data_IF_811924691273
#
_entry.id   IF_811924691273
#
_cell.length_a   1.000
_cell.length_b   1.000
_cell.length_c   1.000
_cell.angle_alpha   90.00
_cell.angle_beta   90.00
_cell.angle_gamma   90.00
#
_symmetry.space_group_name_H-M   'P 1'
#
loop_
_entity.id
_entity.type
_entity.pdbx_description
1 polymer ?
#
# COMPACT_ATOMS: atom_id res chain seq x y z
N UNK A 1 23.21 -11.27 -19.74
CA UNK A 1 22.35 -11.87 -19.26
C UNK A 1 22.10 -11.34 -18.38
N UNK A 2 21.12 -11.39 -17.57
CA UNK A 2 21.06 -10.64 -16.86
C UNK A 2 19.84 -11.12 -16.66
N UNK A 3 20.16 -11.76 -16.15
CA UNK A 3 18.74 -12.64 -15.72
C UNK A 3 18.16 -12.46 -14.39
N UNK A 4 18.99 -11.86 -13.16
CA UNK A 4 18.41 -11.13 -12.54
C UNK A 4 17.37 -10.51 -12.67
N UNK A 5 17.18 -9.87 -13.91
CA UNK A 5 16.82 -9.36 -13.93
C UNK A 5 15.58 -9.45 -13.18
N UNK A 6 15.66 -9.14 -12.89
CA UNK A 6 14.73 -9.35 -11.71
C UNK A 6 13.83 -9.98 -11.38
N UNK A 7 13.80 -10.74 -10.84
CA UNK A 7 12.46 -11.88 -10.62
C UNK A 7 12.55 -11.16 -9.18
N UNK A 8 11.22 -11.09 -9.36
CA UNK A 8 10.59 -10.27 -8.07
C UNK A 8 10.88 -11.24 -6.55
N UNK A 9 10.70 -12.39 -6.90
CA UNK A 9 10.95 -12.83 -5.65
C UNK A 9 12.23 -13.25 -5.00
N UNK A 10 13.30 -12.94 -5.84
CA UNK A 10 14.82 -12.66 -5.43
C UNK A 10 14.89 -10.82 -4.52
N UNK A 11 13.75 -10.20 -4.56
CA UNK A 11 13.80 -9.12 -3.21
C UNK A 11 13.60 -9.26 -2.28
N UNK A 12 14.77 -8.99 -1.64
CA UNK A 12 14.57 -9.47 -0.04
C UNK A 12 13.25 -8.68 0.59
N UNK A 13 12.62 -8.10 0.65
CA UNK A 13 11.58 -7.17 0.89
C UNK A 13 10.11 -8.14 0.19
N UNK A 14 10.64 -8.93 -0.50
CA UNK A 14 9.27 -9.47 -1.48
C UNK A 14 9.09 -10.64 -0.55
N UNK A 15 10.64 -11.25 -0.12
CA UNK A 15 10.72 -12.71 0.02
C UNK A 15 10.57 -12.57 2.08
N UNK A 16 10.37 -11.57 2.31
CA UNK A 16 10.35 -11.49 4.00
C UNK A 16 8.74 -12.02 4.41
N UNK A 17 8.45 -12.69 5.36
CA UNK A 17 7.82 -13.12 5.62
C UNK A 17 6.62 -11.96 6.57
N UNK A 18 7.11 -11.22 7.06
CA UNK A 18 6.62 -9.89 7.34
C UNK A 18 5.71 -9.14 6.41
N UNK A 19 6.12 -8.84 5.30
CA UNK A 19 5.66 -8.20 3.86
C UNK A 19 4.08 -9.39 3.25
N UNK A 20 5.02 -10.47 3.20
CA UNK A 20 3.52 -11.69 2.43
C UNK A 20 2.84 -11.50 3.45
N UNK A 21 2.70 -11.43 4.62
CA UNK A 21 1.73 -11.47 5.69
C UNK A 21 1.03 -10.05 5.66
N UNK A 22 1.46 -9.04 5.57
CA UNK A 22 1.14 -7.66 5.59
C UNK A 22 -0.05 -7.52 4.01
N UNK A 23 0.49 -7.97 2.63
CA UNK A 23 -0.03 -8.37 1.46
C UNK A 23 -1.16 -8.73 2.04
N UNK A 24 -1.41 -10.11 2.26
CA UNK A 24 -2.13 -10.97 2.52
C UNK A 24 -3.52 -10.39 3.60
N UNK A 25 -3.15 -9.79 4.91
CA UNK A 25 -3.99 -9.37 5.35
C UNK A 25 -4.81 -7.77 4.99
N UNK A 26 -3.90 -7.04 4.02
CA UNK A 26 -4.28 -6.00 3.48
C UNK A 26 -5.60 -6.20 2.43
N UNK A 27 -5.35 -7.39 1.49
CA UNK A 27 -6.32 -7.78 0.83
C UNK A 27 -7.09 -8.38 1.48
N UNK A 28 -7.40 -9.15 2.58
CA UNK A 28 -7.88 -9.50 3.44
C UNK A 28 -9.16 -8.45 3.96
N UNK A 29 -8.75 -7.10 3.95
CA UNK A 29 -9.19 -6.14 4.65
C UNK A 29 -8.94 -6.37 6.12
N UNK A 30 -7.41 -6.91 6.68
CA UNK A 30 -7.78 -6.76 8.14
C UNK A 30 -6.62 -5.13 8.29
N UNK A 31 -7.22 -4.37 8.05
CA UNK A 31 -6.35 -3.40 8.36
C UNK A 31 -5.58 -2.55 8.90
N UNK A 32 -5.82 -3.46 10.35
CA UNK A 32 -4.92 -2.71 11.64
C UNK A 32 -3.89 -3.63 11.67
N UNK A 33 -4.19 -5.38 11.41
CA UNK A 33 -3.64 -6.32 11.37
C UNK A 33 -1.97 -5.92 10.55
N UNK A 34 -2.83 -5.49 9.19
CA UNK A 34 -1.71 -5.89 7.89
C UNK A 34 -0.33 -4.26 8.23
N UNK A 35 -1.36 -3.15 8.55
CA UNK A 35 -0.52 -2.37 9.26
C UNK A 35 0.67 -2.42 10.19
N UNK A 36 0.39 -3.22 11.28
CA UNK A 36 1.38 -4.07 11.89
C UNK A 36 2.58 -4.68 11.23
N UNK A 37 2.04 -5.28 10.44
CA UNK A 37 3.13 -6.28 9.84
C UNK A 37 3.68 -6.17 8.95
N UNK A 38 3.72 -4.44 8.43
CA UNK A 38 4.30 -3.73 7.23
C UNK A 38 5.16 -2.90 8.44
N UNK A 39 5.09 -2.90 9.28
CA UNK A 39 5.39 -1.45 10.04
C UNK A 39 6.42 -2.43 10.68
N UNK A 40 6.45 -3.72 11.46
CA UNK A 40 7.81 -4.33 12.03
C UNK A 40 8.51 -4.74 11.03
N UNK A 41 8.30 -4.77 9.35
CA UNK A 41 9.23 -4.93 8.37
C UNK A 41 10.06 -3.43 8.08
N UNK A 42 9.24 -2.49 7.95
CA UNK A 42 9.89 -0.90 7.87
C UNK A 42 10.47 -0.27 9.06
N UNK A 43 10.21 -0.88 10.27
CA UNK A 43 11.59 -0.58 11.84
C UNK A 43 12.59 -1.17 10.78
N UNK A 44 12.97 -1.99 10.10
CA UNK A 44 14.18 -2.36 9.84
C UNK A 44 14.87 -2.03 8.50
N UNK A 45 13.93 -1.22 8.02
CA UNK A 45 14.41 -1.29 6.23
C UNK A 45 15.13 0.18 6.14
N UNK A 46 15.68 0.59 5.41
CA UNK A 46 16.25 1.71 5.24
C UNK A 46 15.26 2.51 3.52
N UNK A 47 15.93 3.43 3.48
CA UNK A 47 15.08 3.95 2.14
C UNK A 47 15.83 3.29 0.79
N UNK A 48 15.22 3.91 -0.43
CA UNK A 48 13.73 4.05 -0.76
C UNK A 48 13.00 2.98 -0.39
N UNK A 49 13.32 1.64 -0.22
CA UNK A 49 12.39 1.00 0.17
C UNK A 49 11.31 1.05 1.84
N UNK A 50 11.93 1.59 2.50
CA UNK A 50 11.50 2.13 3.64
C UNK A 50 10.02 3.37 3.50
N UNK A 51 10.25 4.19 2.39
CA UNK A 51 9.44 4.98 1.90
C UNK A 51 7.95 4.51 1.41
N UNK A 52 8.25 3.43 0.43
CA UNK A 52 7.13 2.42 -0.38
C UNK A 52 6.40 2.01 1.29
N UNK A 53 7.57 0.97 2.16
CA UNK A 53 6.52 0.47 2.63
C UNK A 53 5.53 1.30 4.21
N UNK A 54 5.58 2.96 4.28
CA UNK A 54 5.26 3.84 4.61
C UNK A 54 4.54 4.06 4.40
N UNK A 55 4.42 4.18 2.65
CA UNK A 55 3.07 4.07 2.16
C UNK A 55 1.91 3.35 2.08
N UNK A 56 1.91 1.98 2.18
CA UNK A 56 1.18 0.58 2.16
C UNK A 56 1.04 0.91 3.96
N UNK A 57 1.66 1.23 4.44
CA UNK A 57 0.98 1.74 5.72
C UNK A 57 0.23 2.84 5.80
N UNK A 58 -0.01 3.34 5.18
CA UNK A 58 -0.55 4.61 5.33
C UNK A 58 -2.33 4.50 4.91
N UNK A 59 -2.08 3.78 3.35
CA UNK A 59 -3.30 3.59 3.11
C UNK A 59 -3.87 2.46 3.78
N UNK A 60 -3.32 1.72 4.43
CA UNK A 60 -3.97 0.60 5.55
C UNK A 60 -4.79 1.11 6.59
N UNK A 61 -4.13 2.34 6.84
CA UNK A 61 -4.36 2.96 8.26
C UNK A 61 -5.22 3.83 8.32
N UNK A 62 -5.36 4.54 6.63
CA UNK A 62 -6.44 5.32 6.18
C UNK A 62 -7.72 4.63 5.90
N UNK A 63 -7.78 2.94 5.60
CA UNK A 63 -9.05 2.67 5.78
C UNK A 63 -9.39 1.58 7.42
N UNK A 64 -8.37 1.81 8.39
CA UNK A 64 -8.79 1.98 9.75
C UNK A 64 -9.72 2.87 9.80
N UNK A 65 -9.35 4.59 9.65
CA UNK A 65 -10.06 5.74 9.81
C UNK A 65 -11.67 5.47 9.03
N UNK A 66 -11.40 5.03 7.86
CA UNK A 66 -12.93 4.81 7.27
C UNK A 66 -13.93 4.03 8.27
N UNK A 67 -13.49 2.73 8.33
CA UNK A 67 -14.23 1.93 9.36
C UNK A 67 -14.73 2.61 10.48
N UNK A 68 -13.87 3.80 10.57
CA UNK A 68 -14.58 4.15 12.33
C UNK A 68 -15.08 5.77 11.59
N UNK A 69 -15.39 5.91 10.30
CA UNK A 69 -16.33 6.85 9.81
C UNK A 69 -15.64 8.07 10.13
N UNK A 70 -14.39 8.30 10.18
CA UNK A 70 -13.22 9.25 10.24
C UNK A 70 -12.66 9.97 8.87
N UNK A 71 -13.41 10.18 7.70
CA UNK A 71 -13.20 10.49 6.79
C UNK A 71 -11.95 11.44 6.43
N UNK A 72 -11.95 12.69 7.34
CA UNK A 72 -11.17 13.26 7.08
C UNK A 72 -9.39 12.43 7.68
N UNK A 73 -9.00 11.75 8.25
CA UNK A 73 -8.22 11.20 8.67
C UNK A 73 -8.06 10.25 7.83
N UNK A 74 -9.20 9.53 6.79
CA UNK A 74 -8.90 8.83 5.53
C UNK A 74 -7.87 9.29 4.93
N UNK A 75 -9.11 10.55 4.20
CA UNK A 75 -8.16 11.32 3.35
C UNK A 75 -6.95 12.22 3.60
N UNK A 76 -6.62 12.06 4.43
CA UNK A 76 -5.44 12.47 4.41
C UNK A 76 -4.00 11.34 4.51
N UNK A 77 -4.75 10.61 5.41
CA UNK A 77 -3.66 9.26 4.84
C UNK A 77 -3.42 8.81 3.71
N UNK A 78 -4.45 8.78 3.00
CA UNK A 78 -4.88 8.13 1.47
C UNK A 78 -4.06 8.67 0.62
N UNK A 79 -3.96 10.33 0.82
CA UNK A 79 -3.00 11.32 -0.30
C UNK A 79 -1.21 11.49 0.38
N UNK A 80 -1.07 11.46 1.69
CA UNK A 80 0.36 10.75 1.84
C UNK A 80 0.73 9.29 1.28
N UNK A 81 -0.47 8.51 1.44
CA UNK A 81 0.19 7.02 1.01
C UNK A 81 0.42 7.68 -0.62
N UNK A 82 -0.14 8.35 -0.95
CA UNK A 82 -0.38 8.16 -2.54
C UNK A 82 0.88 8.68 -2.88
N UNK A 83 1.54 10.07 -2.15
CA UNK A 83 3.01 10.76 -2.37
C UNK A 83 4.03 9.75 -2.31
N UNK A 84 3.88 8.92 -1.66
CA UNK A 84 5.23 8.21 -0.76
C UNK A 84 5.11 7.06 -2.20
N UNK A 85 4.35 6.48 -2.60
CA UNK A 85 4.08 5.83 -3.56
C UNK A 85 4.34 6.25 -5.30
N UNK A 86 4.75 7.05 -5.58
CA UNK A 86 4.87 7.80 -6.66
C UNK A 86 6.15 7.79 -6.86
N UNK A 87 6.30 8.07 -8.30
CA UNK A 87 8.00 8.36 -8.43
C UNK A 87 8.71 7.21 -9.34
N UNK A 88 9.23 7.42 -10.35
CA UNK A 88 9.50 6.92 -11.40
C UNK A 88 10.55 5.56 -11.13
N UNK A 89 11.75 5.63 -9.74
CA UNK A 89 12.45 4.66 -9.07
C UNK A 89 12.05 4.11 -8.33
N UNK A 90 10.79 3.90 -7.83
CA UNK A 90 9.85 3.51 -6.82
C UNK A 90 9.91 2.04 -6.67
N UNK A 91 10.59 2.13 -5.51
CA UNK A 91 10.72 0.14 -6.02
C UNK A 91 9.19 -0.66 -5.57
N UNK A 92 8.92 -1.66 -6.53
CA UNK A 92 7.73 -2.02 -6.18
C UNK A 92 7.51 -3.40 -5.32
N UNK A 93 8.44 -3.82 -5.23
CA UNK A 93 8.61 -5.05 -4.71
C UNK A 93 7.61 -6.55 -5.26
N UNK A 94 7.95 -6.42 -6.65
CA UNK A 94 6.67 -7.20 -7.29
C UNK A 94 5.33 -6.82 -7.53
N UNK A 95 4.69 -6.04 -6.71
CA UNK A 95 3.23 -5.46 -6.79
C UNK A 95 3.44 -4.79 -7.89
N UNK A 96 2.03 -4.72 -8.50
CA UNK A 96 1.14 -3.75 -9.61
C UNK A 96 1.04 -2.50 -8.80
N UNK A 97 2.22 -1.59 -8.30
CA UNK A 97 1.49 -0.34 -7.78
C UNK A 97 0.68 0.89 -8.66
N UNK A 98 1.32 0.76 -9.94
CA UNK A 98 0.38 1.36 -10.93
C UNK A 98 -1.27 1.79 -10.87
N UNK A 99 -1.31 -0.25 -10.85
CA UNK A 99 -3.01 -0.05 -10.24
C UNK A 99 -3.49 0.36 -9.27
N UNK A 100 -2.46 -0.24 -8.53
CA UNK A 100 -3.07 0.03 -6.99
C UNK A 100 -3.03 1.47 -6.90
N UNK A 101 -2.49 2.42 -7.24
CA UNK A 101 -2.00 3.69 -7.02
C UNK A 101 -3.57 4.16 -7.36
N UNK A 102 -3.91 3.96 -8.57
CA UNK A 102 -5.24 4.51 -9.45
C UNK A 102 -6.24 3.86 -8.48
N UNK A 103 -6.64 2.55 -8.00
CA UNK A 103 -7.40 2.43 -6.93
C UNK A 103 -7.37 3.12 -6.11
N UNK A 104 -6.87 3.83 -5.12
CA UNK A 104 -6.56 4.24 -3.73
C UNK A 104 -6.73 6.10 -4.49
N UNK A 105 -6.29 6.68 -5.41
CA UNK A 105 -6.29 7.85 -6.20
C UNK A 105 -8.40 7.82 -6.25
N UNK A 106 -9.15 6.90 -6.84
CA UNK A 106 -10.37 6.89 -7.18
C UNK A 106 -11.21 6.96 -5.36
N UNK A 107 -10.77 6.46 -4.77
CA UNK A 107 -10.96 6.05 -3.33
C UNK A 107 -10.98 7.44 -3.02
N UNK A 108 -9.90 8.04 -2.85
CA UNK A 108 -9.41 9.70 -2.86
C UNK A 108 -10.10 10.69 -3.11
N UNK A 109 -10.46 10.36 -4.33
CA UNK A 109 -11.05 11.85 -5.26
C UNK A 109 -12.80 11.69 -4.81
N UNK A 110 -13.35 10.56 -4.38
CA UNK A 110 -14.63 9.91 -3.62
C UNK A 110 -14.82 10.87 -2.31
N UNK A 111 -14.26 10.86 -1.86
CA UNK A 111 -13.79 10.93 -0.43
C UNK A 111 -13.82 12.81 -0.08
N UNK A 112 -12.92 14.10 -1.42
CA UNK A 112 -12.72 14.32 -1.29
C UNK A 112 -13.79 15.77 -1.85
N UNK A 113 -14.91 14.91 -2.79
CA UNK A 113 -16.24 15.22 -3.11
C UNK A 113 -17.18 15.18 -2.18
N UNK A 114 -16.71 14.24 -0.94
CA UNK A 114 -18.00 14.29 -0.03
C UNK A 114 -18.74 12.77 -0.01
N UNK A 115 -18.30 11.90 -1.13
CA UNK A 115 -19.37 10.87 -1.37
C UNK A 115 -18.82 9.26 -0.51
N UNK A 116 -19.73 8.66 -0.56
CA UNK A 116 -19.50 7.46 -0.23
C UNK A 116 -18.20 6.52 -0.96
N UNK A 117 -17.08 6.32 -0.31
CA UNK A 117 -15.86 5.01 -0.29
C UNK A 117 -16.63 4.26 -0.90
N UNK A 118 -17.61 3.14 -0.38
CA UNK A 118 -18.04 1.85 -0.68
C UNK A 118 -18.30 1.73 -2.33
N UNK A 119 -18.35 3.17 -3.15
CA UNK A 119 -19.27 3.49 -4.16
C UNK A 119 -17.87 2.24 -5.15
N UNK A 120 -16.74 2.87 -4.68
CA UNK A 120 -15.60 2.33 -5.88
C UNK A 120 -15.08 0.96 -4.96
N UNK A 121 -14.33 0.15 -5.85
CA UNK A 121 -13.52 -1.37 -4.97
C UNK A 121 -12.95 -0.56 -4.33
N UNK A 122 -12.53 -1.74 -3.19
CA UNK A 122 -11.41 -1.84 -1.87
C UNK A 122 -10.12 -2.12 -2.99
N UNK A 123 -9.27 -1.28 -2.64
CA UNK A 123 -8.05 -1.39 -3.20
C UNK A 123 -7.26 -2.57 -2.75
N UNK A 124 -6.83 -3.26 -3.54
CA UNK A 124 -5.60 -4.76 -3.64
C UNK A 124 -4.45 -4.97 -3.88
N UNK A 125 -3.68 -5.44 -3.37
CA UNK A 125 -2.26 -5.37 -3.81
C UNK A 125 -1.99 -6.81 -4.67
N UNK A 126 -1.84 -6.63 -5.54
CA UNK A 126 -1.44 -8.06 -6.96
C UNK A 126 -0.27 -7.61 -7.66
N UNK A 127 0.74 -8.98 -7.97
CA UNK A 127 1.24 -8.83 -8.36
C UNK A 127 1.55 -8.34 -10.17
N UNK A 128 2.54 -7.39 -10.24
CA UNK A 128 2.96 -7.24 -11.88
C UNK A 128 2.60 -8.54 -12.79
N UNK A 129 1.76 -8.44 -13.91
CA UNK A 129 1.89 -9.00 -14.88
C UNK A 129 3.34 -10.00 -15.45
#
# INVERSE_FOLDING_TARGET
MNIDRQVPQQDPIRQDPRFQLGVQLFNDQQWYASHDAFEDLWHETSDPDRRVLQGLIQVAVAHVHLERNNSKGATILLGEGLGRLNGIDCPDFGLDLQQFRASVMRRLSVLQQGGDPASCPVPVLVDRP
#
